data_IF_596733233159
#
_entry.id   IF_596733233159
#
_cell.length_a   1.000
_cell.length_b   1.000
_cell.length_c   1.000
_cell.angle_alpha   90.00
_cell.angle_beta   90.00
_cell.angle_gamma   90.00
#
_symmetry.space_group_name_H-M   'P 1'
#
loop_
_entity.id
_entity.type
_entity.pdbx_description
1 polymer ?
#
# COMPACT_ATOMS: atom_id res chain seq x y z
N UNK A 1 -35.55 -29.07 6.51
CA UNK A 1 -34.71 -29.29 7.87
C UNK A 1 -33.50 -28.32 7.24
N UNK A 2 -33.47 -27.28 7.45
CA UNK A 2 -32.04 -26.50 7.45
C UNK A 2 -31.27 -26.51 8.36
N UNK A 3 -30.18 -27.10 8.91
CA UNK A 3 -29.37 -26.95 9.94
C UNK A 3 -28.29 -25.34 9.77
N UNK A 4 -28.76 -24.88 10.01
CA UNK A 4 -27.95 -23.09 10.22
C UNK A 4 -26.67 -23.71 11.93
N UNK A 5 -25.45 -23.79 10.59
CA UNK A 5 -24.41 -23.92 11.21
C UNK A 5 -23.73 -22.07 11.74
N UNK A 6 -24.44 -21.86 12.81
CA UNK A 6 -23.93 -20.32 13.56
C UNK A 6 -22.70 -21.19 14.31
N UNK A 7 -21.64 -20.93 13.54
CA UNK A 7 -20.22 -21.03 14.09
C UNK A 7 -20.51 -20.12 15.16
N UNK A 8 -19.84 -20.45 16.50
CA UNK A 8 -20.16 -19.71 17.99
C UNK A 8 -18.65 -19.13 17.60
N UNK A 9 -18.59 -18.08 17.61
CA UNK A 9 -17.26 -17.12 17.40
C UNK A 9 -16.36 -17.06 18.66
N UNK A 10 -15.85 -17.73 18.89
CA UNK A 10 -14.87 -17.87 20.36
C UNK A 10 -14.42 -16.54 20.37
N UNK A 11 -14.34 -16.26 22.08
CA UNK A 11 -14.02 -14.71 22.85
C UNK A 11 -13.01 -14.25 21.57
N UNK A 12 -11.60 -14.92 21.64
CA UNK A 12 -10.68 -14.35 20.60
C UNK A 12 -10.82 -13.60 19.56
N UNK A 13 -11.81 -14.50 18.37
CA UNK A 13 -12.46 -13.62 17.25
C UNK A 13 -12.43 -13.07 17.34
N UNK A 14 -13.81 -12.59 18.59
CA UNK A 14 -14.82 -11.63 18.19
C UNK A 14 -14.10 -10.10 18.62
N UNK A 15 -12.82 -10.52 19.79
CA UNK A 15 -11.83 -9.80 20.24
C UNK A 15 -10.61 -9.15 18.79
N UNK A 16 -11.04 -10.16 17.45
CA UNK A 16 -10.00 -9.35 16.43
C UNK A 16 -10.76 -8.97 15.99
N UNK A 17 -11.97 -9.12 15.52
CA UNK A 17 -12.74 -8.39 14.59
C UNK A 17 -13.44 -6.79 15.13
N UNK A 18 -13.30 -6.78 16.53
CA UNK A 18 -13.60 -5.70 17.51
C UNK A 18 -12.33 -4.49 17.03
N UNK A 19 -10.88 -5.65 17.03
CA UNK A 19 -9.91 -4.62 16.61
C UNK A 19 -10.09 -4.16 15.21
N UNK A 20 -10.41 -5.13 14.11
CA UNK A 20 -10.24 -4.37 12.73
C UNK A 20 -11.26 -3.65 12.92
N UNK A 21 -12.21 -3.07 13.75
CA UNK A 21 -13.15 -2.51 12.88
C UNK A 21 -12.67 -1.40 13.53
N UNK A 22 -12.15 -1.32 14.92
CA UNK A 22 -11.65 0.11 15.79
C UNK A 22 -10.60 0.18 14.88
N UNK A 23 -9.62 0.08 14.13
CA UNK A 23 -8.39 0.20 13.23
C UNK A 23 -9.07 1.31 12.19
N UNK A 24 -10.72 0.75 11.60
CA UNK A 24 -10.60 1.50 10.23
C UNK A 24 -11.18 3.26 10.73
N UNK A 25 -11.79 3.24 11.72
CA UNK A 25 -12.16 4.36 13.01
C UNK A 25 -10.92 5.69 13.19
N UNK A 26 -9.64 4.35 13.78
CA UNK A 26 -8.18 5.36 14.28
C UNK A 26 -7.99 5.94 12.65
N UNK A 27 -8.05 4.58 11.70
CA UNK A 27 -7.26 5.52 11.00
C UNK A 27 -7.85 6.66 10.28
N UNK A 28 -8.98 6.85 10.24
CA UNK A 28 -9.68 8.17 9.61
C UNK A 28 -9.44 9.75 10.82
N UNK A 29 -8.93 9.39 12.39
CA UNK A 29 -8.98 9.86 13.02
C UNK A 29 -7.48 10.98 12.87
N UNK A 30 -7.59 12.48 12.65
CA UNK A 30 -6.55 13.29 11.96
C UNK A 30 -5.09 13.07 13.44
N UNK A 31 -5.80 12.32 14.86
CA UNK A 31 -5.06 12.63 16.39
C UNK A 31 -3.51 11.30 15.49
N UNK A 32 -3.90 10.11 14.92
CA UNK A 32 -3.13 9.12 14.58
C UNK A 32 -2.28 8.87 13.05
N UNK A 33 -2.70 10.40 12.95
CA UNK A 33 -1.34 10.67 11.77
C UNK A 33 -0.08 11.18 11.98
N UNK A 34 0.98 10.71 11.35
CA UNK A 34 2.04 11.21 11.46
C UNK A 34 2.29 12.41 12.09
N UNK A 35 3.14 13.03 12.87
CA UNK A 35 3.28 14.41 13.11
C UNK A 35 4.14 15.47 12.09
N UNK A 36 4.84 14.52 11.66
CA UNK A 36 5.48 15.09 10.35
C UNK A 36 5.10 14.93 8.90
N UNK A 37 5.82 14.73 7.92
CA UNK A 37 4.99 14.70 6.63
C UNK A 37 6.26 13.77 5.77
N UNK A 38 5.71 13.26 4.44
CA UNK A 38 6.19 12.57 3.81
C UNK A 38 7.31 13.02 3.02
N UNK A 39 8.11 14.23 2.98
CA UNK A 39 9.10 14.52 2.60
C UNK A 39 9.05 15.48 0.69
N UNK A 40 7.81 15.08 0.40
CA UNK A 40 7.60 15.46 -0.64
C UNK A 40 7.34 17.17 -1.07
N UNK A 41 6.97 17.51 -0.12
CA UNK A 41 7.43 18.93 -0.17
C UNK A 41 8.83 19.85 -0.49
N UNK A 42 9.71 19.18 -0.26
CA UNK A 42 11.16 19.80 -0.73
C UNK A 42 11.33 19.09 -2.21
N UNK A 43 10.60 18.50 -3.04
CA UNK A 43 11.24 18.33 -4.35
C UNK A 43 10.25 19.41 -4.98
N UNK A 44 10.82 19.65 -6.36
CA UNK A 44 10.38 20.88 -7.36
C UNK A 44 10.95 20.39 -8.64
N UNK A 45 10.13 20.33 -9.86
CA UNK A 45 9.84 20.30 -11.09
C UNK A 45 10.41 21.86 -12.00
N UNK A 46 11.08 21.86 -12.89
CA UNK A 46 11.70 22.79 -14.00
C UNK A 46 9.93 23.03 -14.59
N UNK A 47 9.74 24.38 -14.66
CA UNK A 47 7.98 24.65 -15.16
C UNK A 47 8.76 25.18 -16.30
N UNK A 48 7.74 24.17 -17.27
CA UNK A 48 7.78 24.73 -18.52
C UNK A 48 6.56 25.50 -19.07
N UNK A 49 6.64 26.94 -19.00
CA UNK A 49 6.21 28.16 -19.49
C UNK A 49 5.66 27.45 -20.81
N UNK A 50 5.65 26.96 -21.74
CA UNK A 50 5.27 26.55 -23.31
C UNK A 50 5.56 25.20 -23.54
N UNK A 51 4.75 24.02 -22.96
CA UNK A 51 5.01 22.93 -23.36
C UNK A 51 4.75 22.04 -24.61
N UNK A 52 3.85 23.37 -25.56
CA UNK A 52 3.56 22.47 -26.38
C UNK A 52 3.04 21.10 -26.68
N UNK A 53 2.44 21.13 -25.65
CA UNK A 53 1.29 19.63 -26.10
C UNK A 53 0.26 20.02 -26.17
N UNK A 54 -0.51 18.58 -26.39
CA UNK A 54 -2.50 19.00 -26.03
C UNK A 54 -2.67 18.25 -24.79
N UNK A 55 -3.43 18.99 -23.85
CA UNK A 55 -3.95 18.33 -22.36
C UNK A 55 -4.06 16.97 -22.14
N UNK A 56 -5.27 16.81 -23.51
CA UNK A 56 -6.29 15.66 -23.63
C UNK A 56 -5.23 14.53 -23.90
N UNK A 57 -4.04 14.50 -24.54
CA UNK A 57 -3.63 14.02 -25.06
C UNK A 57 -2.55 13.35 -24.26
N UNK A 58 -2.23 13.60 -23.09
CA UNK A 58 -1.13 13.30 -22.11
C UNK A 58 -1.54 11.64 -21.83
N UNK A 59 -0.54 10.99 -21.56
CA UNK A 59 -0.84 9.32 -21.38
C UNK A 59 -0.44 9.23 -20.35
N UNK A 60 -1.11 8.69 -19.39
CA UNK A 60 -0.41 7.90 -17.64
C UNK A 60 -0.46 6.85 -18.24
N UNK A 61 -0.61 5.53 -18.66
CA UNK A 61 -1.16 4.11 -18.99
C UNK A 61 0.30 3.87 -18.84
N UNK A 62 0.31 2.90 -18.08
CA UNK A 62 1.43 1.78 -17.19
C UNK A 62 0.88 0.44 -17.04
N UNK A 63 2.08 -0.68 -17.33
CA UNK A 63 2.26 -2.21 -17.62
C UNK A 63 2.19 -2.27 -15.98
N UNK A 64 2.01 -3.14 -15.70
CA UNK A 64 1.66 -3.42 -13.83
C UNK A 64 1.35 -4.78 -13.98
N UNK A 65 1.97 -6.03 -13.59
CA UNK A 65 1.79 -7.52 -13.22
C UNK A 65 0.79 -8.09 -14.60
N UNK A 66 1.35 -7.54 -15.59
CA UNK A 66 0.73 -8.04 -16.90
C UNK A 66 -0.61 -7.19 -17.41
N UNK A 67 -1.20 -6.24 -16.63
CA UNK A 67 -2.12 -5.85 -17.39
C UNK A 67 -1.91 -3.98 -17.12
N UNK A 68 -2.97 -3.59 -18.59
CA UNK A 68 -2.42 -2.15 -18.20
C UNK A 68 -3.51 -1.54 -17.75
N UNK A 69 -2.96 -0.41 -16.51
CA UNK A 69 -3.49 0.86 -16.00
C UNK A 69 -3.62 1.81 -16.46
N UNK A 70 -4.64 2.76 -15.90
CA UNK A 70 -4.93 4.26 -16.72
C UNK A 70 -3.91 4.82 -15.99
N UNK A 71 -3.20 4.70 -14.91
CA UNK A 71 -2.48 5.57 -14.43
C UNK A 71 -1.02 4.79 -13.44
N UNK A 72 0.25 4.98 -13.12
CA UNK A 72 0.90 4.50 -12.26
C UNK A 72 0.69 4.18 -10.61
N UNK A 73 -0.73 4.15 -10.39
CA UNK A 73 -1.98 4.38 -8.83
C UNK A 73 -2.15 3.02 -8.86
N UNK A 74 -1.82 2.86 -7.61
CA UNK A 74 -2.64 1.73 -6.82
C UNK A 74 -3.96 2.09 -5.74
N UNK A 75 -4.73 1.54 -5.71
CA UNK A 75 -5.18 1.91 -4.08
C UNK A 75 -5.26 0.43 -3.17
N UNK A 76 -4.18 1.00 -2.07
CA UNK A 76 -2.99 0.64 -1.25
C UNK A 76 -4.12 -0.25 -0.20
N UNK A 77 -3.26 -1.52 0.47
CA UNK A 77 -3.66 -2.56 1.43
C UNK A 77 -4.55 -1.54 2.89
N UNK A 78 -5.57 -1.70 2.94
CA UNK A 78 -5.74 -1.25 4.48
C UNK A 78 -6.39 -1.81 5.35
N UNK A 79 -8.09 -2.73 4.85
CA UNK A 79 -8.62 -3.49 6.07
C UNK A 79 -9.09 -4.66 5.36
N UNK A 80 -9.71 -5.97 6.12
CA UNK A 80 -10.00 -6.97 6.10
C UNK A 80 -10.35 -7.88 7.41
N UNK A 81 -11.18 -8.70 7.23
CA UNK A 81 -11.82 -9.84 8.05
C UNK A 81 -12.99 -9.40 8.76
N UNK A 82 -13.77 -8.34 8.72
CA UNK A 82 -14.94 -7.89 9.18
C UNK A 82 -15.64 -7.90 8.34
N UNK A 83 -17.23 -7.75 8.11
CA UNK A 83 -18.23 -7.37 7.48
C UNK A 83 -18.28 -5.90 7.27
N UNK A 84 -17.92 -5.11 7.56
CA UNK A 84 -17.51 -3.45 7.71
C UNK A 84 -16.43 -3.75 6.35
N UNK A 85 -15.25 -4.32 6.76
CA UNK A 85 -14.04 -4.50 5.87
C UNK A 85 -14.52 -5.01 4.75
N UNK A 86 -15.25 -6.65 4.34
CA UNK A 86 -15.66 -6.89 3.35
C UNK A 86 -16.22 -5.55 2.63
N UNK A 87 -17.31 -4.75 3.23
CA UNK A 87 -18.23 -4.03 2.41
C UNK A 87 -17.06 -3.00 1.60
N UNK A 88 -16.31 -2.44 3.11
CA UNK A 88 -15.27 -1.04 2.19
C UNK A 88 -14.14 -1.77 0.91
N UNK A 89 -13.69 -3.17 1.07
CA UNK A 89 -12.89 -3.66 0.07
C UNK A 89 -13.44 -4.03 -1.62
N UNK A 90 -15.11 -4.25 -1.37
CA UNK A 90 -16.28 -4.09 -2.31
C UNK A 90 -16.30 -2.56 -3.08
N UNK A 91 -16.42 -1.91 -2.46
CA UNK A 91 -16.63 -0.46 -3.04
C UNK A 91 -14.90 -0.45 -3.74
N UNK A 92 -13.94 -0.30 -2.82
CA UNK A 92 -12.58 -0.14 -3.61
C UNK A 92 -12.20 -0.91 -4.76
N UNK A 93 -13.00 -1.67 -4.70
CA UNK A 93 -12.37 -2.80 -5.99
C UNK A 93 -13.39 -2.45 -7.13
N UNK A 94 -14.43 -1.98 -7.03
CA UNK A 94 -15.34 -1.32 -7.92
C UNK A 94 -14.67 -0.76 -8.78
N UNK A 95 -14.70 0.47 -7.85
CA UNK A 95 -14.16 2.11 -8.15
C UNK A 95 -12.38 1.56 -8.46
N UNK A 96 -11.46 0.97 -8.77
CA UNK A 96 -10.15 0.72 -8.74
C UNK A 96 -10.20 -0.20 -10.16
N UNK A 97 -11.54 -1.25 -10.28
CA UNK A 97 -11.70 -1.66 -11.57
C UNK A 97 -12.51 -0.23 -12.92
N UNK A 98 -13.44 0.78 -12.34
CA UNK A 98 -13.81 1.47 -13.06
C UNK A 98 -12.59 2.75 -13.41
N UNK A 99 -11.77 3.01 -12.01
CA UNK A 99 -10.69 3.71 -12.97
C UNK A 99 -9.43 2.89 -13.63
N UNK A 100 -9.35 1.79 -14.15
CA UNK A 100 -8.30 1.03 -14.13
C UNK A 100 -7.05 0.95 -13.09
N UNK A 101 -7.30 0.92 -12.16
CA UNK A 101 -5.93 0.60 -11.03
C UNK A 101 -5.85 -0.14 -10.38
N UNK A 102 -4.59 -0.46 -10.30
CA UNK A 102 -4.71 -2.19 -9.17
C UNK A 102 -5.16 -1.47 -8.04
N UNK A 103 -5.40 -2.85 -6.91
CA UNK A 103 -5.65 -3.20 -5.80
C UNK A 103 -5.09 -3.82 -5.05
N UNK A 104 -5.08 -3.63 -3.68
CA UNK A 104 -4.65 -4.40 -2.84
C UNK A 104 -5.24 -4.59 -1.44
N UNK A 105 -5.44 -5.83 -1.32
CA UNK A 105 -6.48 -6.00 -0.25
C UNK A 105 -5.64 -5.81 1.32
N UNK A 106 -6.23 -5.58 2.50
CA UNK A 106 -5.83 -5.47 3.65
C UNK A 106 -5.31 -7.26 4.00
N UNK A 107 -4.61 -6.96 5.17
CA UNK A 107 -4.20 -8.55 6.17
C UNK A 107 -5.57 -9.91 5.90
N UNK A 108 -5.19 -11.02 5.21
CA UNK A 108 -5.95 -11.81 5.13
C UNK A 108 -6.26 -12.80 6.26
N UNK A 109 -4.94 -12.63 7.09
CA UNK A 109 -5.04 -13.73 8.02
C UNK A 109 -6.50 -13.90 8.61
N UNK A 110 -7.33 -12.61 9.28
CA UNK A 110 -8.24 -13.58 10.13
C UNK A 110 -9.60 -13.47 9.09
N UNK A 111 -9.68 -12.84 7.62
CA UNK A 111 -10.37 -13.99 7.17
C UNK A 111 -10.13 -15.52 6.74
N UNK A 112 -9.48 -15.68 6.53
CA UNK A 112 -8.77 -16.80 6.44
C UNK A 112 -9.39 -18.22 7.71
N UNK A 113 -8.73 -17.55 8.64
CA UNK A 113 -9.14 -18.32 10.12
C UNK A 113 -10.61 -18.63 10.07
N UNK A 114 -11.27 -17.51 9.85
CA UNK A 114 -12.73 -17.42 9.57
C UNK A 114 -13.10 -18.27 8.60
N UNK A 115 -12.35 -19.41 8.26
CA UNK A 115 -13.05 -19.76 6.88
C UNK A 115 -13.94 -18.90 5.51
N UNK A 116 -13.61 -17.51 5.26
CA UNK A 116 -14.21 -16.38 4.93
C UNK A 116 -13.81 -16.26 3.45
N UNK A 117 -14.31 -16.44 2.51
CA UNK A 117 -13.57 -15.73 1.25
C UNK A 117 -14.00 -14.73 1.05
N UNK A 118 -12.98 -14.40 0.18
CA UNK A 118 -12.77 -12.59 -0.93
C UNK A 118 -13.15 -13.24 -2.26
N UNK A 119 -12.82 -13.80 -2.80
CA UNK A 119 -13.29 -14.59 -3.87
C UNK A 119 -14.37 -13.69 -4.92
N UNK A 120 -15.02 -12.92 -4.35
CA UNK A 120 -16.23 -12.13 -4.92
C UNK A 120 -14.92 -10.46 -5.46
N UNK A 121 -14.25 -10.57 -4.98
CA UNK A 121 -13.32 -9.45 -4.98
C UNK A 121 -13.12 -9.86 -6.48
N UNK A 122 -12.75 -10.71 -7.07
CA UNK A 122 -11.99 -10.90 -8.68
C UNK A 122 -13.67 -10.64 -9.29
N UNK A 123 -14.41 -11.48 -9.28
CA UNK A 123 -16.00 -11.11 -10.20
C UNK A 123 -16.13 -9.45 -10.35
N UNK A 124 -16.09 -8.88 -9.25
CA UNK A 124 -15.90 -7.27 -9.66
C UNK A 124 -15.12 -6.31 -9.73
N UNK A 125 -13.53 -6.98 -9.96
CA UNK A 125 -12.76 -6.09 -10.50
C UNK A 125 -11.92 -7.11 -11.50
N UNK A 126 -12.21 -7.97 -12.57
CA UNK A 126 -11.56 -8.82 -13.45
C UNK A 126 -10.57 -8.65 -14.29
N UNK A 127 -10.42 -7.24 -14.49
CA UNK A 127 -9.22 -6.87 -15.25
C UNK A 127 -8.52 -6.26 -14.90
N UNK A 128 -8.06 -5.84 -13.39
CA UNK A 128 -7.20 -4.83 -12.89
C UNK A 128 -6.12 -5.85 -12.14
N UNK A 129 -4.60 -5.74 -11.38
CA UNK A 129 -4.47 -6.22 -11.18
C UNK A 129 -5.00 -6.50 -9.34
N UNK A 130 -4.76 -6.96 -8.71
CA UNK A 130 -5.43 -7.52 -7.31
C UNK A 130 -4.28 -8.44 -6.54
N UNK A 131 -4.02 -7.92 -5.13
CA UNK A 131 -2.54 -8.03 -4.44
C UNK A 131 -3.44 -8.41 -3.00
N UNK A 132 -3.05 -9.83 -2.84
CA UNK A 132 -2.99 -10.43 -1.92
C UNK A 132 -2.08 -9.84 -0.28
N UNK A 133 -2.32 -10.14 0.78
CA UNK A 133 -1.78 -9.52 1.66
C UNK A 133 -1.99 -10.53 3.02
N UNK A 134 -0.38 -10.69 3.63
CA UNK A 134 -0.35 -11.48 4.91
C UNK A 134 0.99 -10.41 5.23
N UNK A 135 0.77 -10.92 6.64
CA UNK A 135 2.05 -10.11 7.55
C UNK A 135 3.60 -11.19 7.75
N UNK A 136 4.78 -10.73 7.75
CA UNK A 136 5.82 -11.19 7.66
C UNK A 136 5.91 -12.22 8.74
N UNK A 137 5.48 -12.04 10.00
CA UNK A 137 5.66 -12.92 11.23
C UNK A 137 4.61 -14.67 11.17
N UNK A 138 3.35 -13.96 10.01
CA UNK A 138 2.61 -15.20 10.18
C UNK A 138 3.10 -16.25 8.64
N UNK A 139 4.10 -15.31 7.94
CA UNK A 139 4.79 -16.26 7.08
C UNK A 139 5.76 -16.84 7.42
N UNK A 140 6.01 -16.68 8.22
CA UNK A 140 7.28 -17.42 9.07
C UNK A 140 7.00 -18.55 10.33
N UNK A 141 5.73 -18.27 10.27
CA UNK A 141 4.92 -20.01 11.31
C UNK A 141 4.89 -21.37 10.41
N UNK A 142 4.95 -21.99 11.12
CA UNK A 142 4.59 -23.31 10.46
C UNK A 142 3.45 -23.23 9.88
N UNK A 143 3.46 -24.03 8.71
CA UNK A 143 2.20 -23.79 7.90
C UNK A 143 1.97 -22.20 6.95
N UNK A 144 2.84 -21.56 7.15
CA UNK A 144 2.94 -19.78 6.42
C UNK A 144 2.71 -19.40 5.09
N UNK A 145 3.22 -20.57 4.50
CA UNK A 145 3.48 -21.09 2.83
C UNK A 145 2.45 -21.62 2.54
N UNK A 146 1.65 -22.73 3.31
CA UNK A 146 0.18 -22.95 2.99
C UNK A 146 -0.92 -21.45 2.45
N UNK A 147 -0.64 -21.17 4.26
CA UNK A 147 -1.38 -19.74 4.51
C UNK A 147 -1.38 -18.85 3.23
N UNK A 148 -0.04 -18.09 2.50
CA UNK A 148 0.02 -17.84 1.50
C UNK A 148 -0.61 -18.02 0.16
N UNK A 149 -0.31 -19.33 -0.17
CA UNK A 149 -1.20 -20.29 -1.10
C UNK A 149 -2.79 -20.01 -0.71
N UNK A 150 -3.07 -20.71 0.18
CA UNK A 150 -4.40 -20.22 0.64
C UNK A 150 -5.16 -18.45 0.13
N UNK A 151 -4.14 -17.54 0.30
CA UNK A 151 -4.37 -16.21 -0.04
C UNK A 151 -4.66 -15.70 -1.19
N UNK A 152 -3.69 -16.21 -1.74
CA UNK A 152 -3.53 -16.46 -3.50
C UNK A 152 -4.82 -17.03 -4.16
N UNK A 153 -4.87 -17.97 -3.73
CA UNK A 153 -6.70 -18.81 -4.40
C UNK A 153 -7.06 -18.44 -4.30
N UNK A 154 -8.02 -17.81 -3.03
CA UNK A 154 -8.79 -17.29 -2.40
C UNK A 154 -9.26 -15.83 -3.38
N UNK A 155 -8.10 -15.06 -3.56
CA UNK A 155 -8.50 -13.94 -4.09
C UNK A 155 -8.49 -14.38 -5.35
N UNK A 156 -7.81 -15.26 -6.30
CA UNK A 156 -7.22 -15.41 -7.45
C UNK A 156 -6.15 -14.59 -7.83
N UNK A 157 -5.48 -14.18 -6.58
CA UNK A 157 -4.41 -12.59 -7.07
C UNK A 157 -3.30 -12.58 -7.91
N UNK A 158 -3.38 -11.53 -8.93
CA UNK A 158 -1.91 -11.31 -9.61
C UNK A 158 -0.58 -11.20 -9.02
N UNK A 159 -0.77 -11.14 -7.79
CA UNK A 159 0.65 -10.64 -6.65
C UNK A 159 -0.03 -11.18 -5.26
N UNK A 160 1.42 -11.40 -4.25
CA UNK A 160 0.93 -11.32 -2.62
C UNK A 160 1.47 -10.54 -2.05
N UNK A 161 1.52 -9.43 -1.10
CA UNK A 161 2.48 -8.56 -0.28
C UNK A 161 2.52 -9.06 0.71
N UNK A 162 3.52 -9.52 1.54
CA UNK A 162 4.36 -9.64 2.79
C UNK A 162 4.40 -8.06 3.28
N UNK A 163 3.61 -8.18 4.60
CA UNK A 163 4.19 -6.74 5.35
C UNK A 163 5.34 -6.83 6.01
N UNK A 164 5.73 -5.71 6.76
CA UNK A 164 6.36 -6.02 7.55
C UNK A 164 6.00 -4.61 8.56
N UNK A 165 5.90 -5.30 9.49
CA UNK A 165 5.30 -4.02 10.88
C UNK A 165 6.01 -3.76 12.28
N UNK A 166 7.18 -3.81 12.20
CA UNK A 166 7.91 -4.58 13.83
C UNK A 166 7.64 -2.79 14.73
N UNK A 167 7.30 -2.17 14.20
CA UNK A 167 7.09 -0.76 15.20
C UNK A 167 5.43 -1.43 15.73
N UNK A 168 4.60 -1.45 14.66
CA UNK A 168 3.07 -1.79 14.88
C UNK A 168 2.84 -2.59 15.74
N UNK A 169 3.42 -3.77 16.05
CA UNK A 169 3.87 -5.16 16.76
C UNK A 169 4.59 -4.89 18.13
N UNK A 170 5.31 -4.18 18.17
CA UNK A 170 5.73 -3.67 19.30
C UNK A 170 5.16 -2.73 20.36
N UNK A 171 4.15 -1.95 19.42
CA UNK A 171 3.09 -1.13 20.28
C UNK A 171 1.72 -1.80 20.73
N UNK A 172 1.46 -3.16 19.73
CA UNK A 172 -0.44 -3.40 20.04
C UNK A 172 0.49 -4.37 21.36
N UNK A 173 -0.75 -4.47 22.26
CA UNK A 173 -0.62 -4.66 23.29
C UNK A 173 -0.76 -6.40 23.36
N UNK A 174 -1.20 -6.95 22.37
CA UNK A 174 -1.13 -8.13 21.47
C UNK A 174 -0.41 -8.46 20.60
N UNK A 175 0.58 -7.71 20.18
CA UNK A 175 1.18 -7.87 19.50
C UNK A 175 2.70 -8.81 19.44
N UNK A 176 2.72 -9.30 17.83
CA UNK A 176 4.14 -10.62 17.68
C UNK A 176 5.49 -10.15 17.70
N UNK A 177 6.28 -10.43 19.04
CA UNK A 177 7.67 -9.71 18.59
C UNK A 177 8.88 -10.67 17.91
N UNK A 178 8.80 -12.05 17.78
CA UNK A 178 9.06 -12.76 17.20
C UNK A 178 9.47 -12.99 15.90
N UNK A 179 10.57 -11.80 15.24
CA UNK A 179 10.62 -11.45 13.91
C UNK A 179 11.62 -12.00 13.38
N UNK A 180 12.20 -13.49 13.66
CA UNK A 180 13.50 -14.37 13.59
C UNK A 180 12.62 -14.98 12.32
N UNK A 181 13.26 -15.75 11.32
CA UNK A 181 13.21 -16.72 10.32
C UNK A 181 12.08 -15.90 8.91
N UNK A 182 11.50 -14.61 9.10
CA UNK A 182 10.92 -14.18 8.10
C UNK A 182 11.58 -13.38 6.92
N UNK A 183 13.15 -13.30 6.89
CA UNK A 183 13.24 -13.25 5.89
C UNK A 183 13.53 -14.63 4.87
N UNK A 184 13.90 -15.81 5.60
CA UNK A 184 14.15 -17.05 4.79
C UNK A 184 12.96 -17.10 4.71
N UNK A 185 11.69 -17.16 5.41
CA UNK A 185 10.02 -17.21 5.08
C UNK A 185 9.85 -16.77 3.07
N UNK A 186 10.30 -15.13 3.51
CA UNK A 186 10.04 -14.78 1.88
C UNK A 186 10.76 -15.37 0.97
N UNK A 187 11.83 -15.94 0.40
CA UNK A 187 12.63 -16.58 -0.03
C UNK A 187 12.20 -17.76 0.16
N UNK A 188 11.84 -18.73 1.04
CA UNK A 188 11.18 -19.85 0.63
C UNK A 188 9.64 -19.26 -0.32
N UNK A 189 9.13 -17.92 0.16
CA UNK A 189 7.66 -18.22 -0.64
C UNK A 189 8.02 -17.59 -2.19
N UNK A 190 8.93 -16.91 -2.41
CA UNK A 190 9.75 -16.39 -3.63
C UNK A 190 9.81 -17.44 -4.31
N UNK A 191 10.71 -18.35 -3.66
CA UNK A 191 11.14 -20.09 -4.52
C UNK A 191 9.80 -20.48 -4.79
N UNK A 192 9.01 -20.76 -4.14
CA UNK A 192 7.81 -21.88 -4.66
C UNK A 192 6.69 -20.89 -5.77
N UNK A 193 7.09 -19.60 -6.24
CA UNK A 193 6.64 -19.23 -7.59
C UNK A 193 4.83 -19.14 -8.16
N UNK A 194 4.62 -19.06 -6.72
CA UNK A 194 2.91 -19.54 -6.54
C UNK A 194 2.71 -17.84 -7.40
N UNK A 195 2.60 -17.08 -7.02
CA UNK A 195 2.86 -15.56 -7.57
C UNK A 195 3.89 -14.43 -7.34
N UNK A 196 4.06 -13.61 -7.82
CA UNK A 196 4.91 -12.03 -7.91
C UNK A 196 5.10 -12.15 -5.99
N UNK A 197 6.27 -11.56 -5.58
CA UNK A 197 6.14 -11.31 -4.32
C UNK A 197 6.30 -10.07 -3.95
N UNK A 198 5.47 -9.30 -3.42
CA UNK A 198 5.54 -7.99 -2.89
C UNK A 198 6.10 -7.81 -1.91
N UNK A 199 7.06 -7.08 -1.35
CA UNK A 199 7.43 -6.83 -0.11
C UNK A 199 6.99 -5.03 0.82
N UNK A 200 6.20 -5.09 1.64
CA UNK A 200 5.98 -3.88 1.78
C UNK A 200 5.79 -3.46 3.70
N UNK A 201 6.37 -2.33 4.16
CA UNK A 201 6.00 -1.91 5.52
C UNK A 201 4.70 -1.09 5.07
N UNK A 202 4.31 -0.74 6.83
CA UNK A 202 3.24 0.22 6.78
C UNK A 202 3.29 1.14 7.47
N UNK A 203 4.40 2.04 7.23
CA UNK A 203 4.59 3.60 7.62
C UNK A 203 5.76 4.20 8.32
N UNK A 204 6.57 3.20 8.43
CA UNK A 204 7.73 3.87 9.00
C UNK A 204 8.99 3.80 8.12
N UNK A 205 9.09 2.60 6.91
CA UNK A 205 9.65 2.94 5.55
C UNK A 205 10.46 1.61 5.55
N UNK A 206 10.98 0.98 4.21
CA UNK A 206 12.53 0.73 4.23
C UNK A 206 13.54 1.22 3.50
N UNK A 207 14.21 0.35 4.33
CA UNK A 207 15.70 1.20 4.23
C UNK A 207 16.19 0.50 2.80
N UNK A 208 17.52 1.23 1.97
CA UNK A 208 18.05 1.12 1.34
C UNK A 208 19.36 -1.02 1.22
N UNK A 209 19.42 -0.71 2.51
CA UNK A 209 20.09 -2.34 2.14
C UNK A 209 19.18 -3.39 2.30
N UNK A 210 17.67 -3.16 3.51
CA UNK A 210 16.62 -4.27 3.25
C UNK A 210 16.22 -4.68 1.96
N UNK A 211 15.92 -2.91 0.66
CA UNK A 211 14.87 -3.35 -0.17
C UNK A 211 16.04 -3.87 -1.40
N UNK A 212 17.67 -3.59 -1.00
CA UNK A 212 18.95 -4.35 -1.68
C UNK A 212 19.01 -6.24 -1.79
N UNK A 213 18.70 -6.51 -0.11
CA UNK A 213 18.57 -7.66 0.69
C UNK A 213 17.75 -8.88 -0.48
N UNK A 214 16.16 -7.75 -0.31
CA UNK A 214 15.02 -8.40 -0.86
C UNK A 214 14.97 -8.19 -2.15
N UNK A 215 15.74 -7.63 -2.93
CA UNK A 215 15.26 -8.26 -4.15
C UNK A 215 16.38 -9.15 -4.32
N UNK A 216 17.57 -9.46 -4.27
CA UNK A 216 18.62 -10.85 -4.21
C UNK A 216 18.09 -11.76 -3.48
N UNK A 217 16.74 -11.86 -2.59
CA UNK A 217 16.05 -12.65 -2.70
C UNK A 217 15.12 -13.10 -3.79
N UNK A 218 14.73 -12.52 -5.00
CA UNK A 218 14.20 -12.60 -5.73
C UNK A 218 12.60 -12.05 -6.07
N UNK A 219 12.21 -11.30 -4.88
CA UNK A 219 11.12 -10.30 -5.16
C UNK A 219 11.05 -9.30 -6.12
N UNK A 220 9.77 -9.57 -6.24
CA UNK A 220 9.05 -8.73 -7.59
C UNK A 220 8.97 -7.00 -7.25
N UNK A 221 8.92 -6.82 -5.88
CA UNK A 221 8.88 -5.27 -5.77
C UNK A 221 8.85 -5.06 -4.25
N UNK A 222 9.37 -3.48 -4.14
CA UNK A 222 9.38 -3.62 -2.47
C UNK A 222 8.35 -2.24 -2.79
N UNK A 223 7.48 -1.87 -1.67
CA UNK A 223 7.00 -1.17 -1.59
C UNK A 223 7.48 -0.45 -0.13
N UNK A 224 7.82 1.15 -0.22
CA UNK A 224 9.02 1.16 0.77
C UNK A 224 7.22 2.24 1.36
N UNK A 225 6.84 2.34 1.72
CA UNK A 225 5.26 2.61 2.62
C UNK A 225 6.35 3.46 3.95
N UNK A 226 6.77 4.85 3.83
CA UNK A 226 7.46 5.44 4.00
C UNK A 226 6.50 6.04 5.76
N UNK A 227 7.48 7.18 5.96
CA UNK A 227 6.51 7.85 7.15
C UNK A 227 5.66 9.35 6.22
N UNK A 228 4.80 9.72 6.83
CA UNK A 228 4.12 10.66 6.72
C UNK A 228 2.98 10.60 7.06
N UNK A 229 2.62 9.62 6.63
CA UNK A 229 0.70 9.35 6.42
C UNK A 229 0.13 8.81 7.45
N UNK A 230 -0.82 7.72 7.08
CA UNK A 230 -1.43 6.71 8.47
C UNK A 230 -0.47 6.31 9.77
N UNK A 231 -0.59 6.65 10.76
CA UNK A 231 0.34 5.95 11.49
C UNK A 231 0.18 4.68 12.68
N UNK A 232 0.19 3.56 12.47
CA UNK A 232 -0.34 2.24 12.70
C UNK A 232 0.23 2.36 14.43
N UNK A 233 1.69 2.99 14.33
CA UNK A 233 2.08 3.04 16.31
C UNK A 233 1.09 3.56 16.76
N UNK A 234 0.74 4.83 16.32
CA UNK A 234 -0.15 5.99 17.17
C UNK A 234 -1.66 5.11 17.08
N UNK A 235 -1.99 4.93 16.15
CA UNK A 235 -3.27 3.97 15.82
C UNK A 235 -3.26 2.75 17.13
N UNK A 236 -2.26 1.98 17.56
CA UNK A 236 -2.01 1.24 18.32
C UNK A 236 -1.96 1.62 19.82
N UNK A 237 -1.09 2.92 19.89
CA UNK A 237 -1.29 3.15 21.69
C UNK A 237 -3.07 4.21 22.02
N UNK A 238 -3.44 4.46 20.94
CA UNK A 238 -4.67 5.26 20.97
C UNK A 238 -5.81 3.86 21.26
N UNK A 239 -5.53 2.61 20.76
CA UNK A 239 -5.92 1.17 21.67
C UNK A 239 -5.59 0.67 23.11
N UNK A 240 -4.27 1.28 23.71
CA UNK A 240 -4.07 1.11 25.09
C UNK A 240 -4.93 1.33 26.03
N UNK A 241 -5.02 0.82 27.11
CA UNK A 241 -5.72 1.30 28.32
C UNK A 241 -4.24 1.20 29.49
N UNK A 242 -3.07 0.77 29.40
CA UNK A 242 -2.09 1.24 30.05
C UNK A 242 -1.30 1.86 29.69
N UNK A 243 -0.27 2.36 30.24
CA UNK A 243 1.02 3.61 30.35
C UNK A 243 1.67 3.53 28.84
N UNK A 244 1.18 4.78 28.29
CA UNK A 244 2.01 4.30 26.92
C UNK A 244 3.23 5.82 26.80
N UNK A 245 3.90 5.46 28.43
CA UNK A 245 5.17 6.24 28.07
C UNK A 245 6.12 6.14 27.23
N UNK A 246 6.41 4.38 27.29
CA UNK A 246 7.80 3.79 26.88
C UNK A 246 7.87 3.76 25.02
N UNK A 247 6.50 4.16 24.74
CA UNK A 247 6.58 4.46 23.51
C UNK A 247 6.51 5.64 22.83
N UNK A 248 5.84 6.46 23.31
CA UNK A 248 5.71 7.89 23.24
C UNK A 248 7.01 8.44 22.30
N UNK A 249 8.19 7.81 22.60
CA UNK A 249 9.54 8.09 21.61
C UNK A 249 9.18 7.52 20.31
N UNK A 250 8.73 6.97 20.40
CA UNK A 250 8.63 6.19 18.78
C UNK A 250 7.41 6.13 18.30
N UNK A 251 6.55 6.74 18.25
CA UNK A 251 5.21 7.44 17.63
C UNK A 251 5.51 7.79 16.15
N UNK A 252 6.62 8.53 16.06
CA UNK A 252 7.19 9.23 15.06
C UNK A 252 8.58 8.31 14.82
N UNK A 253 8.59 6.99 14.56
CA UNK A 253 9.87 6.68 14.61
C UNK A 253 9.64 6.09 12.71
N UNK A 254 10.52 6.82 12.29
CA UNK A 254 10.49 6.03 10.46
C UNK A 254 11.21 6.98 9.79
N UNK A 255 11.50 6.97 8.47
CA UNK A 255 12.43 7.41 7.30
C UNK A 255 10.65 7.86 6.38
N UNK A 256 11.11 8.77 6.09
CA UNK A 256 9.92 9.96 5.26
C UNK A 256 10.19 9.17 4.07
N UNK A 257 9.11 8.89 3.17
CA UNK A 257 8.57 8.48 1.99
C UNK A 257 9.59 9.19 0.84
N UNK A 258 10.13 9.73 0.95
CA UNK A 258 10.92 10.44 -0.15
C UNK A 258 12.05 9.87 0.14
N UNK A 259 12.66 10.26 1.30
CA UNK A 259 13.94 9.69 1.69
C UNK A 259 14.48 7.89 1.37
N UNK A 260 13.13 7.45 1.89
CA UNK A 260 13.39 5.79 1.49
C UNK A 260 13.61 6.03 0.03
N UNK A 261 12.67 6.32 -0.76
CA UNK A 261 12.48 6.30 -2.39
C UNK A 261 14.06 7.06 -2.99
N UNK A 262 14.64 7.58 -2.35
CA UNK A 262 15.90 8.37 -2.93
C UNK A 262 16.89 7.26 -2.58
N UNK A 263 16.86 6.86 -1.48
CA UNK A 263 18.12 5.66 -1.06
C UNK A 263 17.87 4.54 -1.73
N UNK A 264 17.03 3.86 -1.58
CA UNK A 264 16.36 2.85 -2.55
C UNK A 264 16.70 2.88 -4.13
N UNK A 265 16.41 3.71 -4.44
CA UNK A 265 16.70 4.14 -6.28
C UNK A 265 18.14 4.45 -5.99
N UNK A 266 18.65 5.17 -5.57
CA UNK A 266 20.24 5.04 -5.59
C UNK A 266 20.80 3.84 -5.34
N UNK A 267 20.56 3.03 -4.35
CA UNK A 267 21.34 2.18 -4.08
C UNK A 267 21.23 1.00 -4.95
N UNK A 268 20.42 0.81 -6.03
CA UNK A 268 20.29 0.01 -7.21
C UNK A 268 20.81 -0.03 -8.10
N UNK A 269 21.18 -0.81 -8.79
CA UNK A 269 21.88 -1.09 -10.28
C UNK A 269 21.12 -0.88 -11.26
N UNK A 270 21.36 0.06 -11.95
CA UNK A 270 20.73 0.30 -13.44
C UNK A 270 20.09 -1.13 -14.20
N UNK A 271 20.69 -1.89 -13.99
CA UNK A 271 20.42 -3.23 -14.67
C UNK A 271 19.39 -4.18 -13.90
N UNK A 272 19.18 -3.59 -12.52
CA UNK A 272 18.65 -4.11 -11.64
C UNK A 272 16.76 -3.75 -11.68
N UNK A 273 16.93 -2.95 -12.24
CA UNK A 273 15.34 -2.15 -12.42
C UNK A 273 14.50 -2.47 -13.44
N UNK A 274 14.77 -3.57 -14.20
CA UNK A 274 13.93 -4.17 -15.02
C UNK A 274 13.35 -5.13 -14.44
N UNK A 275 13.95 -5.67 -13.52
CA UNK A 275 13.58 -6.96 -13.09
C UNK A 275 12.70 -6.72 -11.66
N UNK A 276 12.71 -5.71 -11.16
CA UNK A 276 12.41 -5.22 -9.94
C UNK A 276 11.83 -4.11 -9.78
N UNK A 277 10.66 -4.08 -9.34
CA UNK A 277 9.46 -2.73 -9.31
C UNK A 277 9.47 -1.92 -7.55
N UNK A 278 10.09 -0.72 -7.69
CA UNK A 278 9.49 -0.06 -6.94
C UNK A 278 8.20 0.65 -6.70
N UNK A 279 7.34 0.65 -5.63
CA UNK A 279 6.36 0.83 -5.54
C UNK A 279 6.41 2.17 -4.10
N UNK A 280 5.89 3.55 -4.17
CA UNK A 280 5.76 4.33 -3.11
C UNK A 280 4.61 4.77 -2.45
N UNK A 281 4.55 4.33 -1.18
CA UNK A 281 3.99 4.63 -0.36
C UNK A 281 3.62 5.31 0.63
N UNK A 282 2.69 5.91 1.76
CA UNK A 282 3.29 6.45 2.92
C UNK A 282 2.87 8.01 2.90
N UNK A 283 2.06 8.50 3.25
CA UNK A 283 1.40 10.08 3.20
C UNK A 283 1.35 10.23 2.08
N UNK A 284 1.22 9.82 0.60
CA UNK A 284 1.02 10.31 -0.62
C UNK A 284 -0.28 10.81 -0.25
N UNK A 285 -0.72 12.61 -0.95
CA UNK A 285 -1.71 13.49 -0.98
C UNK A 285 -2.75 13.37 -1.70
N UNK A 286 -2.15 13.42 -2.59
CA UNK A 286 -2.29 14.15 -4.01
C UNK A 286 -1.78 13.38 -5.33
N UNK A 287 -2.28 14.03 -6.39
CA UNK A 287 -1.58 13.30 -7.65
C UNK A 287 -0.16 14.01 -7.88
N UNK A 288 0.48 14.92 -7.70
CA UNK A 288 1.92 15.49 -7.39
C UNK A 288 2.63 15.25 -6.70
N UNK A 289 2.08 14.61 -5.85
CA UNK A 289 3.05 13.90 -4.78
C UNK A 289 3.38 12.15 -5.39
N UNK A 290 2.05 11.62 -6.28
CA UNK A 290 2.52 10.62 -6.70
C UNK A 290 3.23 10.34 -7.71
N UNK A 291 3.29 12.28 -8.39
CA UNK A 291 4.27 12.07 -9.98
C UNK A 291 5.74 12.64 -9.25
N UNK A 292 5.70 13.11 -8.21
CA UNK A 292 7.07 13.21 -7.24
C UNK A 292 7.90 11.53 -7.26
N UNK A 293 7.24 11.23 -6.66
CA UNK A 293 7.54 9.61 -6.43
C UNK A 293 8.01 8.74 -7.34
N UNK A 294 6.86 9.27 -8.62
CA UNK A 294 7.53 7.99 -10.24
C UNK A 294 8.95 9.05 -10.94
N UNK A 295 8.99 10.55 -10.62
CA UNK A 295 10.44 11.05 -11.34
C UNK A 295 11.69 10.45 -10.39
N UNK A 296 11.19 9.98 -9.00
CA UNK A 296 12.53 9.84 -8.25
C UNK A 296 12.88 8.40 -8.49
N UNK A 297 11.89 7.57 -9.13
CA UNK A 297 12.24 6.16 -9.70
C UNK A 297 10.84 5.55 -9.30
N UNK A 298 10.12 5.77 -8.70
CA UNK A 298 8.64 4.47 -8.11
C UNK A 298 7.90 4.19 -9.66
N UNK A 299 8.25 2.89 -9.78
CA UNK A 299 7.18 2.36 -10.96
C UNK A 299 6.00 2.39 -10.80
N UNK A 300 5.11 2.08 -9.68
CA UNK A 300 3.62 2.51 -8.55
C UNK A 300 3.80 3.47 -7.68
N UNK A 301 2.31 4.49 -7.68
CA UNK A 301 2.33 5.05 -5.99
C UNK A 301 1.29 4.12 -5.65
N UNK A 302 0.86 4.24 -4.58
CA UNK A 302 -0.13 3.80 -3.82
C UNK A 302 -1.08 4.58 -2.48
N UNK A 303 -1.67 4.80 -2.28
CA UNK A 303 -2.82 5.75 -1.39
C UNK A 303 -3.49 4.29 -0.98
N UNK A 304 -3.44 4.15 0.55
CA UNK A 304 -4.51 4.09 1.29
C UNK A 304 -5.43 4.88 2.31
N UNK A 305 -4.74 5.81 2.97
CA UNK A 305 -5.88 6.56 3.92
C UNK A 305 -6.34 7.61 3.40
N UNK A 306 -6.35 8.31 1.99
CA UNK A 306 -6.85 8.82 1.49
C UNK A 306 -7.37 8.97 0.82
N UNK A 307 -7.58 7.26 0.28
CA UNK A 307 -8.91 6.38 -0.29
C UNK A 307 -9.85 6.27 0.78
N UNK A 308 -10.00 5.51 1.99
CA UNK A 308 -10.29 4.74 2.74
C UNK A 308 -10.94 6.76 3.23
N UNK A 309 -10.53 7.70 3.48
CA UNK A 309 -11.11 8.83 3.78
C UNK A 309 -12.15 9.39 2.46
N UNK A 310 -12.15 8.85 1.54
CA UNK A 310 -13.10 9.50 0.76
C UNK A 310 -13.87 8.53 0.12
N UNK A 311 -14.12 7.31 0.47
CA UNK A 311 -14.51 6.05 0.46
C UNK A 311 -15.69 6.57 2.02
N UNK A 312 -15.44 6.61 3.21
CA UNK A 312 -16.19 6.77 3.95
C UNK A 312 -15.98 7.82 4.43
N UNK A 313 -16.71 9.27 4.24
CA UNK A 313 -17.15 10.49 4.42
C UNK A 313 -17.96 10.40 5.59
N UNK A 314 -18.41 11.35 6.02
CA UNK A 314 -18.96 11.68 7.65
C UNK A 314 -20.51 10.98 8.32
N UNK A 315 -20.78 9.78 7.45
CA UNK A 315 -21.74 8.66 7.61
C UNK A 315 -21.21 7.59 7.85
N UNK A 316 -19.96 7.63 7.55
CA UNK A 316 -19.10 6.01 7.79
C UNK A 316 -19.84 5.51 6.79
N UNK A 317 -20.54 5.84 6.11
CA UNK A 317 -20.72 4.52 4.43
C UNK A 317 -19.89 4.65 3.76
N UNK A 318 -19.61 3.36 2.85
CA UNK A 318 -18.95 3.31 1.53
C UNK A 318 -19.74 4.28 0.54
N UNK A 319 -18.87 5.34 0.16
CA UNK A 319 -19.47 5.81 -1.15
C UNK A 319 -18.80 5.62 -2.51
N UNK A 320 -18.82 5.05 -3.33
CA UNK A 320 -18.25 4.73 -4.60
C UNK A 320 -17.93 6.02 -5.41
N UNK A 321 -18.75 6.44 -5.21
CA UNK A 321 -19.08 7.81 -6.75
C UNK A 321 -18.04 9.19 -5.73
N UNK A 322 -17.85 9.43 -4.36
CA UNK A 322 -17.50 10.14 -4.30
C UNK A 322 -15.50 9.78 -4.05
N UNK A 323 -15.68 8.70 -3.37
CA UNK A 323 -14.15 7.72 -4.29
C UNK A 323 -13.67 8.02 -5.90
N UNK A 324 -14.57 7.49 -6.56
CA UNK A 324 -14.21 7.85 -7.92
C UNK A 324 -14.21 9.00 -8.86
N UNK A 325 -14.65 10.10 -7.96
CA UNK A 325 -14.49 11.60 -8.30
C UNK A 325 -13.14 11.86 -7.74
N UNK A 326 -12.77 11.36 -6.70
CA UNK A 326 -11.02 11.75 -6.20
C UNK A 326 -9.97 10.54 -7.08
N UNK A 327 -10.35 9.72 -7.53
CA UNK A 327 -9.63 8.61 -8.10
C UNK A 327 -9.36 9.74 -9.70
N UNK A 328 -10.45 10.06 -9.75
CA UNK A 328 -10.59 11.14 -11.60
C UNK A 328 -9.56 12.37 -11.21
N UNK A 329 -9.86 12.60 -9.86
CA UNK A 329 -8.82 14.05 -9.50
C UNK A 329 -7.33 13.99 -9.21
N UNK A 330 -6.94 12.61 -8.99
CA UNK A 330 -5.26 12.18 -8.67
C UNK A 330 -5.06 11.90 -10.44
N UNK A 331 -5.78 11.42 -11.02
CA UNK A 331 -5.32 11.29 -12.35
C UNK A 331 -4.50 12.48 -13.22
N UNK A 332 -6.12 13.57 -13.02
CA UNK A 332 -6.14 15.03 -13.63
C UNK A 332 -5.14 15.41 -13.56
N UNK A 333 -4.42 15.84 -11.81
CA UNK A 333 -3.16 16.31 -11.09
C UNK A 333 -2.03 15.73 -11.95
N UNK A 334 -1.84 13.90 -11.61
CA UNK A 334 -0.88 13.47 -12.85
C UNK A 334 -0.59 13.85 -13.73
N UNK A 335 -1.32 14.10 -14.70
CA UNK A 335 -2.19 14.54 -16.49
C UNK A 335 -1.33 16.06 -16.10
N UNK A 336 -1.79 17.15 -15.26
CA UNK A 336 -1.50 18.11 -15.28
C UNK A 336 0.05 18.79 -14.75
N UNK A 337 0.94 17.89 -13.87
CA UNK A 337 2.21 17.75 -13.77
C UNK A 337 2.94 17.55 -15.10
N UNK A 338 2.86 16.59 -15.72
CA UNK A 338 3.05 16.14 -17.40
C UNK A 338 3.34 16.78 -17.92
N UNK A 339 1.54 17.82 -18.00
CA UNK A 339 1.50 19.06 -19.07
C UNK A 339 2.56 20.08 -18.62
N UNK A 340 2.58 20.42 -16.93
CA UNK A 340 3.13 21.48 -16.65
C UNK A 340 4.90 21.49 -16.60
N UNK A 341 5.41 20.00 -16.88
CA UNK A 341 6.99 20.13 -17.31
C UNK A 341 6.89 19.51 -18.65
N UNK A 342 5.95 20.03 -19.77
CA UNK A 342 6.20 19.83 -21.07
C UNK A 342 6.52 18.17 -21.06
N UNK A 343 6.16 17.04 -20.69
CA UNK A 343 6.27 15.46 -20.77
C UNK A 343 4.30 15.23 -21.66
N UNK A 344 4.60 14.56 -22.51
CA UNK A 344 3.37 13.91 -23.41
C UNK A 344 3.20 12.70 -22.61
N UNK A 345 3.45 11.70 -22.02
CA UNK A 345 3.72 10.72 -21.69
C UNK A 345 4.59 10.04 -20.29
N UNK A 346 4.77 9.25 -19.53
CA UNK A 346 5.47 8.83 -18.00
C UNK A 346 6.76 8.98 -18.61
N UNK A 347 7.10 8.24 -20.15
CA UNK A 347 8.65 7.74 -20.02
C UNK A 347 9.41 9.42 -20.68
N UNK A 348 8.95 10.36 -21.16
CA UNK A 348 9.04 11.16 -21.32
C UNK A 348 9.45 12.04 -19.78
N UNK A 349 8.71 11.99 -19.31
CA UNK A 349 8.34 12.54 -17.83
C UNK A 349 9.91 12.43 -16.86
N UNK A 350 10.33 11.09 -16.90
CA UNK A 350 11.23 10.05 -15.89
C UNK A 350 12.68 11.46 -16.43
N UNK A 351 12.51 11.88 -17.89
CA UNK A 351 13.76 12.57 -18.09
C UNK A 351 13.80 13.93 -17.78
N UNK A 352 12.58 14.78 -16.95
CA UNK A 352 12.55 15.88 -16.70
C UNK A 352 13.23 16.23 -15.85
N UNK A 353 14.01 17.63 -15.58
CA UNK A 353 14.56 18.13 -14.80
C UNK A 353 13.76 18.08 -12.99
N UNK A 354 14.01 18.22 -11.88
CA UNK A 354 13.83 17.74 -11.05
C UNK A 354 15.14 17.80 -9.86
N UNK A 355 15.08 18.72 -8.57
CA UNK A 355 15.91 19.07 -7.40
C UNK A 355 14.86 18.76 -6.20
N UNK A 356 15.61 18.09 -5.16
CA UNK A 356 15.13 18.14 -3.81
C UNK A 356 16.13 18.83 -3.25
N UNK A 357 15.72 19.59 -2.43
CA UNK A 357 16.36 20.65 -1.75
C UNK A 357 17.58 21.23 -2.24
N UNK A 358 17.68 21.97 -3.52
CA UNK A 358 18.87 22.26 -4.40
C UNK A 358 19.44 21.26 -4.85
N UNK A 359 19.43 19.81 -4.83
CA UNK A 359 20.45 18.73 -5.46
C UNK A 359 19.10 18.36 -6.43
N UNK A 360 19.88 18.12 -7.71
CA UNK A 360 19.49 17.77 -9.07
C UNK A 360 19.58 16.25 -8.31
N UNK A 361 18.07 15.69 -9.14
CA UNK A 361 17.89 14.38 -9.23
C UNK A 361 17.01 13.60 -10.44
#
# INVERSE_FOLDING_TARGET
>A
MTSENEQILTGDKIAAASRKDAHIDLALDPATKSAGNNGFDRMRFEHCALPEITFSTIDLSVEFLGKTLAAPMMIGAMTGGTMRAEAINYALAEVAQDHKLAFAVGSQRAALDLGKTASGLRVIAPDIPIIGNLGGIQLAQPGGIDLAKAAIDDLQADAIAIHLNPLQEAVQPEGEHDWRGVRDAIAALVKADMAPVIVKEVGAGISASLASDLFACGVAAVDVAGFGGTNWARIEAARRDDDITPFAPFLDWGITTLDCLMAVTKSLPKTFRHEHLIIASGGLRHGLDAMRAYRLGADMTSLAGPMLKQLLDNDKTPSPDQLGQFAAQLKQQMALTLFLTGAPNLAEFRRKPAWVDDQAV
#
